data_IF_862203555225
#
_entry.id   IF_862203555225
#
_cell.length_a   1.000
_cell.length_b   1.000
_cell.length_c   1.000
_cell.angle_alpha   90.00
_cell.angle_beta   90.00
_cell.angle_gamma   90.00
#
_symmetry.space_group_name_H-M   'P 1'
#
loop_
_entity.id
_entity.type
_entity.pdbx_description
1 polymer ?
#
# COMPACT_ATOMS: atom_id res chain seq x y z
N UNK A 1 3.06 -0.28 13.94
CA UNK A 1 3.30 0.06 12.64
C UNK A 1 4.60 0.84 12.64
N UNK A 2 5.39 1.38 12.74
CA UNK A 2 6.65 1.69 12.59
C UNK A 2 7.27 0.53 12.05
N UNK A 3 7.28 -1.08 12.83
CA UNK A 3 7.92 -1.42 11.62
C UNK A 3 7.37 -2.09 10.15
N UNK A 4 6.28 -1.80 10.15
CA UNK A 4 5.06 -2.05 8.62
C UNK A 4 6.16 -0.62 7.61
N UNK A 5 6.39 -0.21 8.58
CA UNK A 5 7.06 1.02 7.41
C UNK A 5 8.63 1.45 6.72
N UNK A 6 9.17 -0.10 7.63
CA UNK A 6 10.37 -0.19 7.21
C UNK A 6 10.69 -1.71 6.49
N UNK A 7 9.30 -2.27 6.22
CA UNK A 7 9.44 -3.36 5.20
C UNK A 7 9.72 -2.52 3.33
N UNK A 8 10.77 -3.21 3.15
CA UNK A 8 11.48 -2.54 1.63
C UNK A 8 11.16 -3.50 0.58
N UNK A 9 11.00 -3.31 -0.59
CA UNK A 9 10.55 -3.87 -1.70
C UNK A 9 11.73 -5.06 -1.77
N UNK A 10 12.60 -5.38 -1.42
CA UNK A 10 13.60 -6.25 -1.42
C UNK A 10 13.53 -7.28 -0.13
N UNK A 11 12.72 -7.02 1.00
CA UNK A 11 12.32 -8.11 1.63
C UNK A 11 11.46 -8.82 0.89
N UNK A 12 10.63 -8.03 0.31
CA UNK A 12 9.39 -8.90 0.04
C UNK A 12 9.72 -9.37 -1.49
N UNK A 13 10.70 -9.46 -2.41
CA UNK A 13 10.70 -9.83 -3.26
C UNK A 13 11.82 -11.14 -2.90
N UNK A 14 12.49 -10.79 -2.12
CA UNK A 14 13.38 -12.21 -1.13
C UNK A 14 12.70 -13.30 -0.52
N UNK A 15 11.31 -13.36 0.21
CA UNK A 15 10.17 -14.08 0.74
C UNK A 15 9.52 -14.62 -0.50
N UNK A 16 9.16 -13.83 -1.37
CA UNK A 16 8.47 -14.20 -2.52
C UNK A 16 9.04 -14.86 -3.63
N UNK A 17 10.52 -14.93 -3.75
CA UNK A 17 11.46 -15.55 -4.47
C UNK A 17 11.27 -15.42 -6.00
N UNK A 18 10.70 -13.62 -5.92
CA UNK A 18 10.91 -13.15 -7.10
C UNK A 18 11.70 -13.05 -8.07
N UNK A 19 11.50 -13.33 -9.41
CA UNK A 19 12.66 -13.30 -10.79
C UNK A 19 12.89 -11.62 -11.29
N UNK A 20 13.68 -11.33 -11.38
CA UNK A 20 14.14 -10.14 -11.84
C UNK A 20 13.36 -9.24 -12.72
N UNK A 21 12.73 -9.93 -13.62
CA UNK A 21 11.48 -9.13 -14.61
C UNK A 21 10.15 -9.08 -13.62
N UNK A 22 9.99 -10.03 -12.16
CA UNK A 22 8.81 -9.23 -11.81
C UNK A 22 9.31 -8.70 -10.64
N UNK A 23 9.85 -7.94 -10.06
CA UNK A 23 10.45 -7.03 -9.42
C UNK A 23 9.25 -5.50 -8.87
N UNK A 24 8.86 -5.51 -9.98
CA UNK A 24 7.77 -4.41 -9.83
C UNK A 24 6.85 -4.45 -9.21
N UNK A 25 6.24 -5.71 -8.93
CA UNK A 25 5.12 -6.56 -7.94
C UNK A 25 5.39 -5.85 -6.47
N UNK A 26 6.75 -6.03 -6.07
CA UNK A 26 7.32 -6.29 -5.15
C UNK A 26 7.50 -4.09 -4.53
N UNK A 27 8.11 -3.67 -5.51
CA UNK A 27 7.96 -2.19 -5.70
C UNK A 27 6.36 -1.47 -5.44
N UNK A 28 5.59 -2.22 -5.85
CA UNK A 28 3.81 -1.77 -5.86
C UNK A 28 3.66 -1.95 -4.78
N UNK A 29 3.86 -3.08 -3.99
CA UNK A 29 3.28 -4.05 -2.80
C UNK A 29 4.05 -3.03 -1.51
N UNK A 30 5.38 -2.55 -1.50
CA UNK A 30 5.61 -1.82 -1.18
C UNK A 30 5.12 -0.15 -0.95
N UNK A 31 4.87 0.33 -2.24
CA UNK A 31 4.27 1.59 -1.96
C UNK A 31 2.93 1.55 -1.81
N UNK A 32 2.35 0.87 -1.94
CA UNK A 32 0.69 0.61 -0.96
C UNK A 32 0.75 0.05 0.32
N UNK A 33 1.49 -0.57 0.84
CA UNK A 33 1.68 -0.59 2.29
C UNK A 33 1.85 0.61 3.07
N UNK A 34 3.08 1.39 2.12
CA UNK A 34 3.08 3.07 2.89
C UNK A 34 2.31 3.94 2.82
N UNK A 35 1.16 4.01 1.94
CA UNK A 35 0.29 4.67 1.00
C UNK A 35 -0.92 4.39 2.56
N UNK A 36 -1.11 2.90 2.71
CA UNK A 36 -2.43 2.46 3.71
C UNK A 36 -1.92 2.42 5.00
N UNK A 37 -0.81 2.80 5.48
CA UNK A 37 -0.32 3.25 6.56
C UNK A 37 -0.11 4.46 7.03
N UNK A 38 0.22 5.51 6.23
CA UNK A 38 -0.60 6.91 6.09
C UNK A 38 -2.14 7.14 6.33
N UNK A 39 -2.66 6.46 5.25
CA UNK A 39 -3.87 6.97 5.18
C UNK A 39 -4.41 6.30 6.87
N UNK A 40 -4.15 5.29 7.19
CA UNK A 40 -4.38 4.97 8.72
C UNK A 40 -4.10 5.85 9.64
N UNK A 41 -3.25 6.21 9.38
CA UNK A 41 -2.18 7.24 10.46
C UNK A 41 -3.53 8.56 10.96
N UNK A 42 -3.58 9.44 9.23
CA UNK A 42 -4.03 10.61 8.66
C UNK A 42 -6.07 10.06 9.77
N UNK A 43 -6.56 8.83 9.48
CA UNK A 43 -8.14 8.17 9.58
C UNK A 43 -7.75 8.18 11.44
N UNK A 44 -7.21 8.06 12.20
CA UNK A 44 -6.97 7.51 13.77
C UNK A 44 -6.29 9.52 14.05
N UNK A 45 -6.03 9.96 13.64
CA UNK A 45 -5.63 11.52 14.41
C UNK A 45 -6.79 12.39 13.93
N UNK A 46 -7.93 12.22 12.88
CA UNK A 46 -9.28 13.03 12.52
C UNK A 46 -10.11 11.82 12.62
N UNK A 47 -10.68 11.66 13.92
CA UNK A 47 -11.90 10.83 14.25
C UNK A 47 -12.80 11.59 14.00
N UNK A 48 -13.25 11.81 12.55
CA UNK A 48 -14.15 12.60 11.93
C UNK A 48 -13.65 11.33 10.32
N UNK A 49 -15.24 10.63 9.76
CA UNK A 49 -15.02 9.61 8.90
C UNK A 49 -15.31 11.08 7.61
N UNK A 50 -14.39 10.89 7.00
CA UNK A 50 -14.82 11.62 4.98
C UNK A 50 -14.49 10.71 4.58
N UNK A 51 -15.58 10.27 3.97
CA UNK A 51 -15.77 9.30 2.66
C UNK A 51 -14.78 9.83 1.32
N UNK A 52 -13.64 9.11 0.94
CA UNK A 52 -13.21 9.45 -0.35
C UNK A 52 -12.70 8.50 -0.97
N UNK A 53 -13.79 8.30 -1.97
CA UNK A 53 -13.11 8.02 -2.84
C UNK A 53 -12.49 6.34 -3.73
N UNK A 54 -13.18 5.01 -3.70
CA UNK A 54 -13.12 4.41 -4.22
C UNK A 54 -13.44 4.65 -5.88
N UNK A 55 -12.78 4.87 -6.74
CA UNK A 55 -13.43 5.48 -8.10
C UNK A 55 -13.54 4.28 -8.83
N UNK A 56 -14.03 3.33 -8.10
CA UNK A 56 -13.82 1.82 -9.11
C UNK A 56 -15.86 1.68 -9.22
N UNK A 57 -16.26 3.32 -9.80
CA UNK A 57 -17.65 3.50 -10.22
C UNK A 57 -17.77 3.97 -11.47
N UNK A 58 -17.01 3.98 -12.51
CA UNK A 58 -17.41 5.00 -13.75
C UNK A 58 -16.81 3.99 -14.57
N UNK A 59 -17.36 2.97 -14.67
CA UNK A 59 -17.04 1.57 -16.12
C UNK A 59 -18.35 1.03 -15.84
N UNK A 60 -19.10 1.10 -15.57
CA UNK A 60 -20.33 0.81 -16.71
C UNK A 60 -21.95 1.56 -16.44
N UNK A 61 -22.19 2.01 -17.63
CA UNK A 61 -23.51 2.63 -18.41
C UNK A 61 -23.04 3.07 -19.65
#
# INVERSE_FOLDING_TARGET
MEEAMLIKNTAIAKELSLPPVKLHCSMLAEDAIKAALQDYKIKNQNKTPTPENDTRKAAVN
#
